data_IF_313184071007
#
_entry.id   IF_313184071007
#
_cell.length_a   1.000
_cell.length_b   1.000
_cell.length_c   1.000
_cell.angle_alpha   90.00
_cell.angle_beta   90.00
_cell.angle_gamma   90.00
#
_symmetry.space_group_name_H-M   'P 1'
#
loop_
_entity.id
_entity.type
_entity.pdbx_description
1 polymer ?
#
# COMPACT_ATOMS: atom_id res chain seq x y z
N UNK A 1 0.63 -4.47 13.76
CA UNK A 1 0.49 -4.37 12.29
C UNK A 1 -0.47 -3.67 11.66
N UNK A 2 -0.65 -2.63 10.92
CA UNK A 2 -1.27 -2.55 10.74
C UNK A 2 -2.60 -2.82 9.02
N UNK A 3 -3.78 -3.27 9.29
CA UNK A 3 -4.58 -4.14 7.80
C UNK A 3 -3.42 -3.79 6.82
N UNK A 4 -3.92 -2.32 6.12
CA UNK A 4 -3.94 -2.26 4.70
C UNK A 4 -2.10 -2.15 4.70
N UNK A 5 -1.44 -1.94 5.27
CA UNK A 5 0.26 -2.24 5.06
C UNK A 5 0.27 -3.55 4.95
N UNK A 6 -0.35 -4.85 5.49
CA UNK A 6 -0.04 -5.73 5.35
C UNK A 6 -0.65 -6.20 3.94
N UNK A 7 -1.97 -5.93 3.63
CA UNK A 7 -2.53 -6.16 2.06
C UNK A 7 -1.31 -5.49 1.39
N UNK A 8 -1.13 -4.45 1.43
CA UNK A 8 -0.39 -3.24 0.46
C UNK A 8 0.83 -4.09 0.09
N UNK A 9 1.37 -4.72 0.54
CA UNK A 9 3.03 -5.75 0.99
C UNK A 9 2.34 -6.87 0.19
N UNK A 10 1.30 -7.71 0.25
CA UNK A 10 0.92 -8.36 -0.55
C UNK A 10 0.43 -8.52 -1.69
N UNK A 11 -0.12 -7.38 -2.54
CA UNK A 11 -0.52 -7.02 -3.51
C UNK A 11 0.96 -6.78 -4.23
N UNK A 12 1.89 -6.21 -3.43
CA UNK A 12 3.13 -5.69 -4.26
C UNK A 12 4.22 -7.35 -4.54
N UNK A 13 3.57 -8.31 -3.28
CA UNK A 13 5.03 -9.28 -3.79
C UNK A 13 3.66 -9.96 -5.03
N UNK A 14 2.46 -9.94 -5.04
CA UNK A 14 1.74 -10.85 -5.60
C UNK A 14 2.05 -10.44 -7.36
N UNK A 15 2.39 -9.32 -7.30
CA UNK A 15 2.78 -8.63 -8.76
C UNK A 15 4.42 -8.41 -9.07
N UNK A 16 5.19 -8.89 -8.35
CA UNK A 16 6.30 -8.89 -8.40
C UNK A 16 7.15 -8.00 -8.61
N UNK A 17 6.58 -6.98 -7.41
CA UNK A 17 7.34 -5.65 -7.59
C UNK A 17 8.06 -5.49 -6.50
N UNK A 18 9.41 -4.86 -6.36
CA UNK A 18 9.95 -4.40 -5.11
C UNK A 18 9.66 -2.85 -4.79
N UNK A 19 10.21 -2.46 -2.85
CA UNK A 19 9.94 -1.39 -2.37
C UNK A 19 9.79 -0.22 -3.56
N UNK A 20 10.98 -0.70 -4.08
CA UNK A 20 11.37 0.51 -4.86
C UNK A 20 10.86 0.32 -5.84
N UNK A 21 10.20 -0.23 -6.84
CA UNK A 21 9.14 -0.17 -7.66
C UNK A 21 7.73 0.70 -7.34
N UNK A 22 7.15 0.80 -5.86
CA UNK A 22 6.15 1.66 -5.43
C UNK A 22 6.71 2.88 -5.54
N UNK A 23 7.76 2.67 -4.59
CA UNK A 23 8.17 4.27 -4.14
C UNK A 23 8.40 5.31 -5.64
N UNK A 24 8.79 4.83 -6.46
CA UNK A 24 8.97 5.14 -7.71
C UNK A 24 7.33 5.54 -8.14
N UNK A 25 6.26 4.85 -8.01
CA UNK A 25 5.16 4.98 -8.52
C UNK A 25 4.65 6.16 -7.96
N UNK A 26 4.69 6.02 -6.37
CA UNK A 26 4.52 7.31 -5.81
C UNK A 26 5.34 8.47 -5.49
N UNK A 27 6.34 8.40 -6.12
CA UNK A 27 7.31 9.68 -5.99
C UNK A 27 7.67 9.71 -5.20
N UNK A 28 7.83 8.65 -3.79
CA UNK A 28 8.49 8.53 -2.58
C UNK A 28 9.85 8.43 -2.40
N UNK A 29 10.47 7.69 -1.39
CA UNK A 29 11.98 6.88 -1.70
C UNK A 29 11.41 6.02 -1.33
N UNK A 30 12.54 4.87 -1.72
CA UNK A 30 12.13 3.84 -0.70
C UNK A 30 12.14 3.63 0.58
N UNK A 31 12.77 3.68 0.94
CA UNK A 31 13.24 4.23 2.87
C UNK A 31 11.65 4.63 3.73
N UNK A 32 11.27 5.41 2.74
CA UNK A 32 9.67 5.97 3.49
C UNK A 32 9.09 4.77 3.55
N UNK A 33 8.75 4.49 1.94
CA UNK A 33 7.76 3.07 1.24
C UNK A 33 8.20 2.05 2.59
N UNK A 34 9.09 1.81 2.50
CA UNK A 34 9.43 0.61 3.00
C UNK A 34 9.05 1.01 4.97
N UNK A 35 8.46 2.11 5.61
CA UNK A 35 8.32 2.75 6.40
C UNK A 35 6.77 2.33 6.40
N UNK A 36 5.93 2.96 5.21
CA UNK A 36 4.48 2.79 5.44
C UNK A 36 4.48 1.11 5.43
N UNK A 37 4.76 0.39 4.87
CA UNK A 37 4.31 -1.30 4.59
C UNK A 37 4.81 -1.65 6.10
N UNK A 38 5.46 -1.10 6.76
CA UNK A 38 5.90 -1.97 8.04
C UNK A 38 5.23 -1.21 9.36
N UNK A 39 4.23 -0.19 9.30
CA UNK A 39 3.40 0.48 10.08
C UNK A 39 4.27 1.46 10.81
N UNK A 40 5.67 1.61 10.17
CA UNK A 40 6.26 2.70 11.48
C UNK A 40 5.75 4.07 11.15
N UNK A 41 5.14 4.43 9.66
CA UNK A 41 4.62 5.56 9.87
C UNK A 41 3.21 5.35 8.79
N UNK A 42 1.91 6.42 8.97
CA UNK A 42 0.67 6.01 8.37
C UNK A 42 1.32 6.84 6.95
N UNK A 43 0.06 5.77 6.11
CA UNK A 43 0.18 6.05 4.69
C UNK A 43 -0.44 7.07 4.44
N UNK A 44 0.03 8.51 3.60
CA UNK A 44 -0.99 9.25 3.39
C UNK A 44 -2.47 8.93 2.33
N UNK A 45 -3.43 9.92 2.59
CA UNK A 45 -4.30 9.50 1.23
C UNK A 45 -3.94 9.45 0.14
N UNK A 46 -3.21 10.75 -0.38
CA UNK A 46 -2.88 10.36 -1.33
C UNK A 46 -2.33 9.64 -1.95
N UNK A 47 -1.39 8.74 -1.40
CA UNK A 47 -0.68 7.48 -2.20
C UNK A 47 -1.40 6.48 -1.99
N UNK A 48 -2.49 6.31 -0.42
CA UNK A 48 -3.80 5.42 -1.43
C UNK A 48 -4.45 5.38 -2.08
N UNK A 49 -4.74 6.33 -2.42
CA UNK A 49 -5.58 6.51 -3.73
C UNK A 49 -4.84 6.34 -5.01
N UNK A 50 -3.57 6.62 -4.96
CA UNK A 50 -2.60 6.44 -5.89
C UNK A 50 -2.63 4.92 -6.58
N UNK A 51 -2.38 4.27 -4.93
CA UNK A 51 -2.25 2.62 -5.22
C UNK A 51 -3.62 1.75 -5.55
N UNK A 52 -4.29 2.32 -5.36
CA UNK A 52 -5.79 1.84 -4.87
C UNK A 52 -5.76 1.76 -6.81
N UNK A 53 -5.65 2.88 -7.23
CA UNK A 53 -5.66 3.23 -8.49
C UNK A 53 -5.07 2.55 -9.56
N UNK A 54 -3.43 1.95 -9.28
CA UNK A 54 -2.46 0.96 -9.64
C UNK A 54 -2.61 0.13 -9.91
N UNK A 55 -2.98 -0.73 -8.97
CA UNK A 55 -3.68 -2.03 -8.37
C UNK A 55 -5.31 -2.60 -8.85
N UNK A 56 -5.35 -1.21 -8.85
CA UNK A 56 -7.28 -1.50 -9.72
C UNK A 56 -7.98 -2.62 -8.90
N UNK A 57 -8.06 -1.98 -7.57
CA UNK A 57 -8.82 -1.98 -5.70
C UNK A 57 -9.52 -0.88 -5.33
N UNK A 58 -10.72 -1.25 -4.39
CA UNK A 58 -10.97 0.03 -3.90
C UNK A 58 -10.24 -0.22 -2.67
N UNK A 59 -10.42 1.10 -1.89
CA UNK A 59 -9.50 1.65 -0.66
C UNK A 59 -10.69 0.80 0.25
N UNK A 60 -11.79 0.41 0.54
CA UNK A 60 -12.35 -0.05 0.89
C UNK A 60 -11.77 -1.69 1.33
N UNK A 61 -11.32 -2.58 0.27
CA UNK A 61 -11.06 -3.28 0.60
C UNK A 61 -9.67 -3.46 0.98
N UNK A 62 -8.54 -2.35 0.71
CA UNK A 62 -7.09 -2.31 1.03
C UNK A 62 -7.63 -1.85 2.52
N UNK A 63 -8.23 -0.91 2.84
CA UNK A 63 -8.85 -0.81 4.34
C UNK A 63 -9.48 -1.60 5.41
N UNK A 64 -9.88 -2.73 4.83
CA UNK A 64 -10.94 -3.87 4.94
C UNK A 64 -11.99 -3.72 5.59
N UNK A 65 -12.36 -2.46 4.99
CA UNK A 65 -13.91 -1.88 5.24
C UNK A 65 -15.10 -2.94 4.74
N UNK A 66 -14.64 -3.93 3.67
CA UNK A 66 -15.95 -4.38 3.17
C UNK A 66 -15.83 -5.55 3.88
N UNK A 67 -15.42 -6.15 4.92
CA UNK A 67 -15.55 -6.89 5.50
C UNK A 67 -16.62 -7.26 6.91
N UNK A 68 -16.85 -8.98 6.34
CA UNK A 68 -18.21 -9.10 6.62
C UNK A 68 -17.73 -9.18 8.69
N UNK A 69 -18.98 -9.01 9.50
CA UNK A 69 -18.51 -9.73 10.75
C UNK A 69 -19.69 -10.48 11.09
#
# INVERSE_FOLDING_TARGET
>A
MEYYAQYLRGLREDHDLTQKDIARVLGTSQTMYARYERGANELPIRHLITLCQYYKVSADTVLGLDRKR
#
